data_IF_140897148800
#
_entry.id   IF_140897148800
#
_cell.length_a   1.000
_cell.length_b   1.000
_cell.length_c   1.000
_cell.angle_alpha   90.00
_cell.angle_beta   90.00
_cell.angle_gamma   90.00
#
_symmetry.space_group_name_H-M   'P 1'
#
loop_
_entity.id
_entity.type
_entity.pdbx_description
1 polymer ?
#
# COMPACT_ATOMS: atom_id res chain seq x y z
N UNK A 1 0.98 57.55 29.44
CA UNK A 1 1.00 56.77 28.61
C UNK A 1 0.76 55.03 29.77
N UNK A 2 0.15 54.54 29.21
CA UNK A 2 -0.15 53.12 29.79
C UNK A 2 0.67 52.07 29.51
N UNK A 3 1.13 51.32 30.70
CA UNK A 3 2.19 50.66 30.67
C UNK A 3 2.61 49.57 29.94
N UNK A 4 2.28 49.15 28.63
CA UNK A 4 2.32 48.36 28.14
C UNK A 4 3.32 46.92 28.30
N UNK A 5 3.14 46.70 29.64
CA UNK A 5 4.51 45.68 30.04
C UNK A 5 3.77 44.40 30.60
N UNK A 6 3.53 43.56 29.76
CA UNK A 6 2.91 42.23 30.33
C UNK A 6 4.16 41.17 31.23
N UNK A 7 3.56 40.85 32.09
CA UNK A 7 4.89 39.96 33.07
C UNK A 7 4.32 38.75 32.35
N UNK A 8 5.28 37.75 31.86
CA UNK A 8 5.94 36.83 31.70
C UNK A 8 6.77 36.01 32.41
N UNK A 9 5.88 35.52 33.27
CA UNK A 9 6.87 34.43 34.30
C UNK A 9 7.31 33.48 33.63
N UNK A 10 8.70 33.19 33.21
CA UNK A 10 9.20 32.88 32.28
C UNK A 10 9.55 31.63 32.50
N UNK A 11 9.88 31.67 34.15
CA UNK A 11 10.12 30.11 34.65
C UNK A 11 8.92 29.46 35.49
N UNK A 12 7.81 29.89 35.78
CA UNK A 12 6.54 29.16 35.70
C UNK A 12 5.97 29.13 34.64
N UNK A 13 6.16 29.46 33.43
CA UNK A 13 5.66 29.03 32.05
C UNK A 13 6.82 27.67 31.84
N UNK A 14 7.77 28.26 32.35
CA UNK A 14 8.96 26.56 31.37
C UNK A 14 8.36 25.46 32.27
N UNK A 15 8.25 25.65 33.52
CA UNK A 15 8.07 24.48 34.42
C UNK A 15 6.81 23.58 33.83
N UNK A 16 5.75 24.50 33.18
CA UNK A 16 4.03 23.80 33.82
C UNK A 16 4.43 23.84 32.02
N UNK A 17 4.96 24.02 30.90
CA UNK A 17 5.16 23.48 30.01
C UNK A 17 5.82 22.24 29.67
N UNK A 18 7.24 22.18 30.40
CA UNK A 18 8.01 21.08 30.15
C UNK A 18 7.42 19.92 31.28
N UNK A 19 6.42 19.88 32.15
CA UNK A 19 5.96 19.11 32.76
C UNK A 19 4.08 18.52 31.76
N UNK A 20 3.93 19.03 31.00
CA UNK A 20 2.81 19.38 30.17
C UNK A 20 3.53 18.05 29.16
N UNK A 21 4.82 18.45 28.40
CA UNK A 21 5.48 18.09 27.43
C UNK A 21 5.58 16.88 27.75
N UNK A 22 6.30 16.59 29.24
CA UNK A 22 6.79 15.38 30.08
C UNK A 22 5.40 14.20 30.03
N UNK A 23 4.03 14.72 30.45
CA UNK A 23 3.25 13.97 30.45
C UNK A 23 2.70 13.36 28.95
N UNK A 24 2.51 14.63 28.04
CA UNK A 24 1.97 14.18 26.89
C UNK A 24 3.30 13.41 26.34
N UNK A 25 4.32 13.44 26.20
CA UNK A 25 5.61 12.39 25.73
C UNK A 25 5.50 11.52 26.34
N UNK A 26 5.30 10.84 27.46
CA UNK A 26 4.40 9.84 28.13
C UNK A 26 3.68 9.14 27.75
N UNK A 27 2.42 10.09 27.12
CA UNK A 27 0.97 9.05 26.81
C UNK A 27 1.82 8.95 25.66
N UNK A 28 2.33 9.22 25.04
CA UNK A 28 2.84 8.73 23.60
C UNK A 28 3.34 7.69 23.53
N UNK A 29 4.51 7.76 24.21
CA UNK A 29 5.54 6.55 24.53
C UNK A 29 4.51 5.50 25.03
N UNK A 30 4.11 5.65 26.23
CA UNK A 30 3.11 3.95 26.30
C UNK A 30 2.07 3.55 25.04
N UNK A 31 1.83 4.64 24.71
CA UNK A 31 1.03 4.33 23.49
C UNK A 31 1.39 3.59 22.24
N UNK A 32 3.16 3.89 22.34
CA UNK A 32 4.04 3.03 21.65
C UNK A 32 4.49 1.87 22.22
N UNK A 33 4.56 1.48 23.67
CA UNK A 33 4.93 0.18 24.15
C UNK A 33 3.88 -0.30 24.44
N UNK A 34 2.76 -0.07 24.51
CA UNK A 34 1.59 -0.93 23.93
C UNK A 34 0.92 -1.58 23.21
N UNK A 35 1.38 -1.04 21.86
CA UNK A 35 0.63 -0.71 20.54
C UNK A 35 1.71 -1.61 19.66
N UNK A 36 3.10 -1.70 20.40
CA UNK A 36 4.14 -1.55 19.34
C UNK A 36 4.35 -3.05 20.00
N UNK A 37 4.98 -4.40 18.98
CA UNK A 37 5.56 -5.24 19.75
C UNK A 37 7.92 -5.35 19.86
N UNK A 38 7.69 -6.02 20.63
CA UNK A 38 9.59 -5.82 20.89
C UNK A 38 10.30 -6.01 19.31
N UNK A 39 9.96 -6.81 18.73
CA UNK A 39 10.43 -6.69 17.35
C UNK A 39 9.99 -5.27 16.37
N UNK A 40 8.84 -4.72 16.31
CA UNK A 40 8.41 -3.48 15.92
C UNK A 40 9.53 -2.19 16.65
N UNK A 41 9.72 -2.50 17.61
CA UNK A 41 10.50 -1.01 18.38
C UNK A 41 11.49 -1.46 17.87
N UNK A 42 12.27 -2.57 17.73
CA UNK A 42 13.82 -2.96 17.67
C UNK A 42 13.77 -2.50 15.93
N UNK A 43 13.09 -2.80 15.09
CA UNK A 43 12.67 -2.65 13.73
C UNK A 43 12.95 -1.15 13.75
N UNK A 44 12.10 -0.18 14.52
CA UNK A 44 11.75 1.30 14.28
C UNK A 44 12.99 1.61 14.81
N UNK A 45 13.45 1.57 15.85
CA UNK A 45 15.40 2.44 16.37
C UNK A 45 16.32 1.28 15.43
N UNK A 46 16.56 0.63 14.89
CA UNK A 46 17.76 0.47 13.63
C UNK A 46 17.32 1.09 12.46
N UNK A 47 16.00 1.56 12.34
CA UNK A 47 15.74 2.10 11.06
C UNK A 47 14.89 3.86 10.53
N UNK A 48 15.32 4.55 12.29
CA UNK A 48 15.18 5.59 12.25
C UNK A 48 15.42 6.99 11.25
N UNK A 49 16.49 6.93 11.31
CA UNK A 49 16.98 7.69 9.51
C UNK A 49 16.44 7.49 8.45
N UNK A 50 16.11 6.15 7.84
CA UNK A 50 15.52 5.53 7.11
C UNK A 50 14.26 6.12 6.87
N UNK A 51 13.61 5.99 8.27
CA UNK A 51 11.85 6.59 8.60
C UNK A 51 11.59 7.86 8.16
N UNK A 52 12.42 8.81 8.51
CA UNK A 52 12.09 10.52 8.37
C UNK A 52 12.33 10.73 7.02
N UNK A 53 13.56 9.89 6.58
CA UNK A 53 13.54 10.12 4.38
C UNK A 53 12.21 9.84 4.07
N UNK A 54 12.09 8.69 4.62
CA UNK A 54 10.40 8.04 3.85
C UNK A 54 9.23 8.86 4.39
N UNK A 55 9.19 9.57 5.36
CA UNK A 55 8.73 10.54 5.53
C UNK A 55 8.25 11.74 4.58
N UNK A 56 9.54 12.60 4.75
CA UNK A 56 9.84 13.59 4.03
C UNK A 56 9.48 13.49 2.51
N UNK A 57 10.12 12.23 1.68
CA UNK A 57 9.45 11.63 0.50
C UNK A 57 8.36 11.58 0.16
N UNK A 58 7.29 10.91 1.05
CA UNK A 58 5.98 10.88 1.17
C UNK A 58 5.41 12.07 0.49
N UNK A 59 5.59 13.31 1.54
CA UNK A 59 5.28 14.80 1.48
C UNK A 59 5.62 15.41 0.61
N UNK A 60 6.89 15.60 -0.52
CA UNK A 60 7.84 16.11 -0.94
C UNK A 60 6.76 15.24 -2.80
N UNK A 61 6.69 13.91 -2.69
CA UNK A 61 6.27 12.96 -4.24
C UNK A 61 4.52 13.14 -4.11
N UNK A 62 3.94 13.58 -2.89
CA UNK A 62 2.63 13.92 -3.38
C UNK A 62 1.82 12.62 -2.38
N UNK A 63 2.40 11.42 -1.96
CA UNK A 63 1.92 10.27 -1.36
C UNK A 63 1.28 10.83 0.09
N UNK A 64 0.85 11.63 0.40
CA UNK A 64 0.44 11.81 2.02
C UNK A 64 -0.88 10.72 2.49
N UNK A 65 -1.12 9.95 1.55
CA UNK A 65 -1.63 8.84 2.15
C UNK A 65 -1.33 7.98 3.07
N UNK A 66 -0.24 7.25 3.09
CA UNK A 66 1.02 6.62 3.55
C UNK A 66 1.47 7.20 4.50
N UNK A 67 1.15 8.57 5.25
CA UNK A 67 1.64 9.35 6.37
C UNK A 67 0.70 8.48 6.86
N UNK A 68 0.43 8.51 8.76
CA UNK A 68 -0.65 8.13 9.47
C UNK A 68 -1.40 9.27 9.69
N UNK A 69 -2.21 10.49 9.04
CA UNK A 69 -2.89 11.29 9.18
C UNK A 69 -3.92 11.34 9.80
N UNK A 70 -4.35 9.83 10.49
CA UNK A 70 -5.21 10.17 11.51
C UNK A 70 -5.58 11.21 12.04
N UNK A 71 -4.89 11.78 12.58
CA UNK A 71 -5.10 12.91 13.43
C UNK A 71 -5.93 14.27 12.54
N UNK A 72 -5.98 14.27 11.52
CA UNK A 72 -6.30 15.18 10.47
C UNK A 72 -7.72 14.98 10.24
N UNK A 73 -8.85 16.15 10.36
CA UNK A 73 -10.25 15.59 10.61
C UNK A 73 -10.30 15.20 8.67
N UNK A 74 -9.72 15.92 8.25
CA UNK A 74 -10.34 15.94 6.16
C UNK A 74 -9.84 14.31 5.93
N UNK A 75 -8.52 13.96 6.04
CA UNK A 75 -8.31 12.88 5.42
C UNK A 75 -9.23 11.25 6.01
N UNK A 76 -9.32 11.76 7.28
CA UNK A 76 -10.28 10.69 7.66
C UNK A 76 -11.91 10.57 7.24
N UNK A 77 -12.41 11.59 7.12
CA UNK A 77 -13.72 11.99 6.35
C UNK A 77 -13.73 11.65 4.69
N UNK A 78 -12.28 11.58 4.20
CA UNK A 78 -12.45 11.36 2.61
C UNK A 78 -12.26 9.91 2.34
N UNK A 79 -11.55 9.15 3.33
CA UNK A 79 -11.03 7.89 3.69
C UNK A 79 -12.36 7.35 3.82
N UNK A 80 -13.36 7.64 4.96
CA UNK A 80 -14.45 7.31 5.69
C UNK A 80 -15.84 6.86 4.25
N UNK A 81 -15.59 8.27 3.14
CA UNK A 81 -16.63 8.42 2.25
C UNK A 81 -15.89 7.65 1.21
N UNK A 82 -14.39 7.50 0.58
CA UNK A 82 -13.69 6.18 -0.44
C UNK A 82 -14.29 4.89 0.16
N UNK A 83 -14.42 4.36 1.66
CA UNK A 83 -14.61 3.24 2.19
C UNK A 83 -16.21 2.59 1.81
N UNK A 84 -17.16 3.98 1.84
CA UNK A 84 -18.42 4.01 2.35
C UNK A 84 -19.07 3.49 0.53
N UNK A 85 -18.58 4.36 -0.23
CA UNK A 85 -18.71 4.38 -1.71
C UNK A 85 -18.36 2.91 -2.28
N UNK A 86 -17.28 2.36 -2.03
CA UNK A 86 -16.45 0.58 -2.44
C UNK A 86 -17.69 0.07 -1.84
N UNK A 87 -18.13 0.43 -0.63
CA UNK A 87 -19.22 -0.76 -0.36
C UNK A 87 -20.50 -0.47 -0.31
N UNK A 88 -20.66 0.01 -1.31
CA UNK A 88 -21.93 0.49 -1.65
C UNK A 88 -22.87 0.55 -3.44
N UNK A 89 -23.84 -0.15 -3.97
CA UNK A 89 -23.70 -0.72 -4.63
C UNK A 89 -23.35 0.41 -6.10
N UNK A 90 -23.27 0.11 -6.78
CA UNK A 90 -22.64 0.69 -8.09
C UNK A 90 -23.28 1.90 -8.96
N UNK A 91 -24.61 1.04 -8.59
CA UNK A 91 -26.23 2.12 -8.89
C UNK A 91 -26.73 3.17 -8.23
N UNK A 92 -26.06 3.38 -7.31
CA UNK A 92 -26.08 4.54 -5.85
C UNK A 92 -25.15 5.54 -5.88
N UNK A 93 -23.91 5.39 -6.12
CA UNK A 93 -22.62 6.53 -6.24
C UNK A 93 -21.30 5.85 -6.48
N UNK A 94 -20.08 6.02 -7.18
CA UNK A 94 -19.10 5.84 -7.74
C UNK A 94 -18.17 6.28 -7.38
N UNK A 95 -17.11 6.35 -7.36
CA UNK A 95 -15.53 7.05 -7.15
C UNK A 95 -14.99 7.63 -8.43
N UNK A 96 -14.74 8.47 -8.27
CA UNK A 96 -13.86 9.43 -9.43
C UNK A 96 -15.41 10.08 -10.51
N UNK A 97 -16.94 9.72 -9.88
CA UNK A 97 -17.55 10.55 -10.57
C UNK A 97 -18.31 11.52 -10.02
N UNK A 98 -19.30 12.74 -9.86
CA UNK A 98 -19.61 13.48 -8.87
C UNK A 98 -20.97 13.26 -8.59
N UNK A 99 -21.11 13.55 -7.13
CA UNK A 99 -21.90 12.79 -6.48
C UNK A 99 -22.83 13.82 -5.52
N UNK A 100 -23.51 13.95 -5.76
CA UNK A 100 -24.31 14.99 -4.39
C UNK A 100 -24.51 14.59 -3.03
N UNK A 101 -24.30 15.81 -2.14
CA UNK A 101 -24.10 15.22 -0.55
C UNK A 101 -25.32 14.04 -0.40
N UNK A 102 -26.36 13.94 -0.72
CA UNK A 102 -27.45 13.39 -0.60
C UNK A 102 -26.95 12.04 -0.95
N UNK A 103 -26.71 11.38 -1.89
CA UNK A 103 -25.85 10.20 -2.26
C UNK A 103 -24.86 9.49 -1.70
N UNK A 104 -23.74 10.59 -1.38
CA UNK A 104 -22.38 10.36 -0.66
C UNK A 104 -23.02 9.90 0.55
N UNK A 105 -24.49 10.78 1.31
CA UNK A 105 -24.91 10.09 2.72
C UNK A 105 -25.23 8.91 2.42
N UNK A 106 -26.32 8.80 1.59
CA UNK A 106 -27.00 7.25 1.76
C UNK A 106 -25.85 5.75 1.32
N UNK A 107 -24.79 6.22 1.09
CA UNK A 107 -23.53 5.42 0.89
C UNK A 107 -23.14 5.31 2.81
N UNK A 108 -22.97 6.27 3.08
CA UNK A 108 -22.74 6.39 4.97
C UNK A 108 -23.31 5.69 5.38
N UNK A 109 -24.44 5.90 5.11
CA UNK A 109 -25.78 5.25 6.32
C UNK A 109 -25.72 3.93 5.93
N UNK A 110 -25.57 3.22 4.42
CA UNK A 110 -25.24 1.85 4.03
C UNK A 110 -24.32 1.27 4.71
N UNK A 111 -23.20 2.28 4.68
CA UNK A 111 -21.55 1.96 5.00
C UNK A 111 -21.84 0.75 6.90
N UNK A 112 -20.86 -0.24 6.84
CA UNK A 112 -21.02 -0.99 7.80
C UNK A 112 -19.71 -1.17 8.43
N UNK A 113 -19.26 -0.25 9.24
CA UNK A 113 -17.48 0.05 9.33
C UNK A 113 -17.09 -1.03 10.18
N UNK A 114 -16.33 -1.90 10.29
CA UNK A 114 -15.36 -2.47 11.19
C UNK A 114 -15.04 -2.18 12.15
N UNK A 115 -14.35 -0.52 12.09
CA UNK A 115 -13.28 -0.14 12.81
C UNK A 115 -13.95 0.93 13.77
N UNK A 116 -13.90 0.91 14.99
CA UNK A 116 -14.59 1.87 16.14
C UNK A 116 -14.88 2.97 15.32
N UNK A 117 -13.44 3.81 15.53
CA UNK A 117 -13.54 5.25 15.01
C UNK A 117 -13.91 5.42 13.44
N UNK A 118 -14.34 4.85 12.82
CA UNK A 118 -15.11 5.23 11.41
C UNK A 118 -16.50 4.99 11.75
N UNK A 119 -17.12 4.08 12.71
CA UNK A 119 -18.44 3.92 13.16
C UNK A 119 -18.25 5.72 14.08
N UNK A 120 -17.36 6.04 14.53
CA UNK A 120 -17.62 7.04 15.13
C UNK A 120 -18.07 8.74 14.20
N UNK A 121 -16.98 8.74 13.13
CA UNK A 121 -17.29 9.34 11.92
C UNK A 121 -18.36 9.48 11.45
N UNK A 122 -19.01 8.36 10.91
CA UNK A 122 -20.16 7.66 10.58
C UNK A 122 -21.20 8.42 11.48
N UNK A 123 -21.14 8.02 12.81
CA UNK A 123 -21.99 9.02 13.65
C UNK A 123 -21.93 10.31 13.14
N UNK A 124 -21.16 10.90 13.05
CA UNK A 124 -20.94 12.59 13.42
C UNK A 124 -21.25 12.82 11.46
N UNK A 125 -21.44 11.90 10.74
CA UNK A 125 -22.30 12.90 9.64
C UNK A 125 -23.83 12.58 9.67
N UNK A 126 -24.03 13.62 10.25
CA UNK A 126 -26.13 13.58 10.79
C UNK A 126 -27.01 13.67 9.68
N UNK A 127 -26.61 14.65 8.43
CA UNK A 127 -27.17 14.47 7.40
C UNK A 127 -26.54 15.22 6.62
N UNK A 128 -27.13 14.57 5.01
CA UNK A 128 -26.84 15.51 3.31
C UNK A 128 -25.73 16.98 3.60
N UNK A 129 -27.11 17.69 4.30
CA UNK A 129 -26.19 19.13 4.68
C UNK A 129 -24.79 19.27 5.58
N UNK A 130 -24.57 18.16 6.72
CA UNK A 130 -23.74 18.19 7.61
C UNK A 130 -22.46 17.24 6.26
N UNK A 131 -22.76 16.18 5.84
CA UNK A 131 -21.74 16.11 5.08
C UNK A 131 -21.04 17.31 3.47
N UNK A 132 -22.21 18.03 3.45
CA UNK A 132 -21.89 18.92 2.60
C UNK A 132 -20.77 20.12 3.17
N UNK A 133 -21.35 20.42 4.66
CA UNK A 133 -20.55 21.45 5.28
C UNK A 133 -19.10 20.97 5.70
N UNK A 134 -19.04 19.88 5.87
CA UNK A 134 -18.05 18.99 6.28
C UNK A 134 -16.98 18.92 5.02
N UNK A 135 -17.42 18.66 3.63
CA UNK A 135 -16.05 18.40 2.39
C UNK A 135 -16.19 19.95 2.24
N UNK A 136 -17.21 21.25 2.21
CA UNK A 136 -16.77 22.65 2.00
C UNK A 136 -15.83 22.91 2.45
N UNK A 137 -15.93 22.22 3.86
CA UNK A 137 -14.42 22.63 4.47
C UNK A 137 -13.19 22.17 4.39
N UNK A 138 -13.15 21.04 3.51
CA UNK A 138 -12.09 20.15 3.11
C UNK A 138 -12.01 20.80 1.31
N UNK A 139 -12.08 21.95 0.89
CA UNK A 139 -11.96 22.25 -0.13
C UNK A 139 -10.56 22.24 -1.20
N UNK A 140 -9.70 21.90 -0.13
CA UNK A 140 -8.35 22.00 -0.63
C UNK A 140 -7.31 20.74 -0.37
N UNK A 141 -8.86 19.04 0.05
CA UNK A 141 -8.38 17.97 -0.09
C UNK A 141 -8.22 17.51 -1.31
N UNK A 142 -6.69 17.50 -1.40
CA UNK A 142 -5.97 16.74 -3.33
C UNK A 142 -6.89 15.59 -3.48
N UNK A 143 -7.86 14.54 -3.17
CA UNK A 143 -8.66 13.90 -3.21
C UNK A 143 -10.36 13.95 -3.42
N UNK A 144 -10.22 15.38 -3.07
CA UNK A 144 -11.99 15.78 -3.24
C UNK A 144 -11.94 17.30 -4.52
N UNK A 145 -12.63 17.12 -5.28
CA UNK A 145 -13.43 18.17 -6.23
C UNK A 145 -14.48 18.52 -6.15
N UNK A 146 -14.50 20.14 -5.76
CA UNK A 146 -16.17 20.58 -5.36
C UNK A 146 -16.44 21.38 -6.35
N UNK A 147 -17.92 20.99 -7.66
CA UNK A 147 -18.08 21.42 -8.73
C UNK A 147 -19.88 22.29 -8.40
N UNK A 148 -20.18 23.35 -8.61
CA UNK A 148 -21.39 23.78 -8.48
C UNK A 148 -22.14 23.46 -9.85
N UNK A 149 -22.91 23.00 -9.50
CA UNK A 149 -24.40 22.40 -10.29
C UNK A 149 -25.37 23.16 -9.94
N UNK A 150 -25.79 23.99 -10.40
CA UNK A 150 -26.99 25.01 -9.92
C UNK A 150 -26.77 25.72 -8.86
N UNK A 151 -28.25 25.27 -7.73
CA UNK A 151 -27.93 26.02 -6.53
C UNK A 151 -27.13 24.69 -5.56
N UNK A 152 -26.43 23.52 -5.86
CA UNK A 152 -26.29 22.61 -5.40
C UNK A 152 -24.61 22.20 -5.46
N UNK A 153 -24.07 22.07 -4.79
CA UNK A 153 -22.85 21.60 -4.74
C UNK A 153 -22.54 19.85 -5.09
N UNK A 154 -21.78 19.71 -5.83
CA UNK A 154 -21.83 18.15 -6.34
C UNK A 154 -20.20 17.77 -6.16
N UNK A 155 -19.58 16.56 -5.45
CA UNK A 155 -18.78 16.22 -4.73
C UNK A 155 -17.76 15.17 -5.48
N UNK A 156 -16.71 15.44 -6.25
CA UNK A 156 -15.88 14.18 -7.08
C UNK A 156 -15.32 13.87 -5.59
N UNK A 157 -15.23 12.53 -5.18
CA UNK A 157 -13.94 11.82 -4.10
C UNK A 157 -13.09 10.70 -5.31
N UNK A 158 -12.02 11.64 -5.86
CA UNK A 158 -11.13 10.21 -6.16
C UNK A 158 -10.70 9.38 -5.46
N UNK A 159 -10.60 7.71 -6.59
CA UNK A 159 -9.95 7.21 -6.08
C UNK A 159 -8.15 7.76 -5.43
N UNK A 160 -7.97 7.16 -4.23
CA UNK A 160 -6.52 6.92 -4.34
C UNK A 160 -5.71 5.69 -5.22
N UNK A 161 -5.14 6.49 -6.29
CA UNK A 161 -4.50 6.37 -7.43
C UNK A 161 -4.37 4.77 -7.06
N UNK A 162 -5.20 3.87 -7.70
CA UNK A 162 -5.35 2.74 -7.72
C UNK A 162 -5.00 2.77 -9.72
N UNK A 163 -3.95 3.03 -10.27
CA UNK A 163 -3.88 2.79 -11.37
C UNK A 163 -2.76 2.32 -11.74
N UNK A 164 -2.89 0.99 -11.45
CA UNK A 164 -1.64 0.16 -11.57
C UNK A 164 -1.80 -0.28 -12.83
N UNK A 165 -0.69 -0.17 -13.59
CA UNK A 165 -0.17 0.17 -15.18
C UNK A 165 -0.13 -1.34 -15.30
N UNK A 166 -1.07 -1.97 -16.64
CA UNK A 166 -0.82 -3.44 -17.16
C UNK A 166 0.56 -3.52 -17.80
N UNK A 167 1.04 -4.53 -17.56
CA UNK A 167 2.32 -4.86 -18.38
C UNK A 167 2.27 -5.96 -19.12
N UNK A 168 2.57 -6.04 -20.37
CA UNK A 168 2.35 -6.76 -21.31
C UNK A 168 3.61 -7.31 -21.84
N UNK A 169 3.69 -9.28 -21.65
CA UNK A 169 4.73 -9.87 -21.35
C UNK A 169 5.15 -10.48 -22.32
N UNK A 170 5.43 -10.56 -23.78
CA UNK A 170 6.10 -11.11 -24.38
C UNK A 170 7.17 -12.02 -24.56
N UNK A 171 7.74 -11.94 -23.54
CA UNK A 171 9.26 -12.32 -23.18
C UNK A 171 9.40 -12.33 -21.39
N UNK A 172 10.05 -13.57 -21.33
CA UNK A 172 10.59 -13.30 -19.44
C UNK A 172 11.48 -11.97 -19.20
N UNK A 173 12.24 -11.48 -20.58
CA UNK A 173 12.92 -10.27 -20.14
C UNK A 173 12.23 -9.13 -20.13
N UNK A 174 11.17 -8.55 -20.02
CA UNK A 174 9.79 -8.05 -19.89
C UNK A 174 9.49 -7.68 -18.80
N UNK A 175 9.32 -8.55 -17.93
CA UNK A 175 9.43 -8.51 -16.24
C UNK A 175 10.07 -7.93 -15.42
N UNK A 176 11.64 -7.47 -16.73
CA UNK A 176 12.56 -6.30 -15.95
C UNK A 176 12.24 -5.00 -15.67
N UNK A 177 10.75 -4.60 -16.84
CA UNK A 177 10.23 -3.71 -16.69
C UNK A 177 9.63 -3.40 -14.96
N UNK A 178 9.22 -4.36 -13.97
CA UNK A 178 9.07 -4.21 -13.21
C UNK A 178 10.50 -3.52 -12.67
N UNK A 179 9.93 -2.16 -11.82
CA UNK A 179 11.21 -1.69 -11.20
C UNK A 179 11.45 -2.89 -9.49
N UNK A 180 11.12 -3.47 -9.63
CA UNK A 180 11.52 -4.18 -8.15
C UNK A 180 12.38 -5.27 -9.03
N UNK A 181 12.46 -6.05 -10.30
CA UNK A 181 12.71 -6.62 -10.99
C UNK A 181 14.07 -6.28 -11.50
N UNK A 182 13.98 -5.27 -11.92
CA UNK A 182 15.12 -4.23 -12.62
C UNK A 182 16.04 -3.90 -11.63
N UNK A 183 15.72 -3.73 -10.02
CA UNK A 183 16.87 -3.64 -9.02
C UNK A 183 17.61 -4.90 -8.68
N UNK A 184 16.77 -5.93 -8.88
CA UNK A 184 17.14 -7.19 -8.60
C UNK A 184 18.16 -7.61 -9.40
N UNK A 185 17.63 -7.48 -10.87
CA UNK A 185 18.96 -7.62 -12.15
C UNK A 185 20.32 -6.98 -11.49
N UNK A 186 20.13 -5.70 -11.46
CA UNK A 186 21.23 -4.92 -11.00
C UNK A 186 22.30 -5.69 -9.63
N UNK A 187 21.48 -5.47 -8.68
CA UNK A 187 22.07 -6.43 -8.04
C UNK A 187 23.13 -7.42 -7.48
N UNK A 188 22.39 -8.37 -8.64
CA UNK A 188 22.82 -10.14 -9.30
C UNK A 188 23.91 -9.93 -10.48
N UNK A 189 24.56 -8.74 -10.87
CA UNK A 189 26.00 -8.53 -11.52
C UNK A 189 26.66 -7.87 -10.59
N UNK A 190 26.76 -8.13 -9.29
CA UNK A 190 27.46 -7.80 -7.94
C UNK A 190 27.65 -8.45 -6.77
N UNK A 191 26.13 -9.46 -6.41
CA UNK A 191 26.36 -10.40 -5.57
C UNK A 191 25.34 -11.27 -6.25
N UNK A 192 25.74 -12.57 -5.46
CA UNK A 192 24.75 -13.98 -5.37
C UNK A 192 23.54 -13.47 -5.20
N UNK A 193 22.79 -14.54 -5.64
CA UNK A 193 20.88 -14.51 -5.62
C UNK A 193 20.99 -14.95 -3.86
N UNK A 194 20.16 -14.30 -3.53
CA UNK A 194 19.48 -15.80 -2.25
C UNK A 194 18.50 -16.49 -2.77
N UNK A 195 18.05 -17.82 -2.03
CA UNK A 195 17.51 -18.88 -2.82
C UNK A 195 16.18 -18.45 -3.44
N UNK A 196 15.02 -17.23 -2.43
CA UNK A 196 14.39 -16.82 -2.73
C UNK A 196 14.48 -15.72 -3.73
N UNK A 197 15.02 -15.07 -3.97
CA UNK A 197 15.37 -14.05 -5.45
C UNK A 197 15.11 -15.32 -6.91
N UNK A 198 15.59 -16.01 -6.64
CA UNK A 198 15.71 -16.79 -8.12
C UNK A 198 14.70 -17.62 -7.69
N UNK A 199 13.25 -17.61 -6.72
CA UNK A 199 12.40 -18.68 -6.26
C UNK A 199 11.62 -17.55 -7.38
N UNK A 200 11.35 -16.49 -6.54
CA UNK A 200 10.14 -15.58 -6.88
C UNK A 200 10.54 -15.51 -8.49
N UNK A 201 11.53 -15.23 -8.83
CA UNK A 201 11.69 -15.40 -10.52
C UNK A 201 10.88 -16.37 -11.09
N UNK A 202 11.47 -17.53 -10.56
CA UNK A 202 10.68 -18.53 -11.13
C UNK A 202 9.06 -18.89 -11.15
N UNK A 203 8.81 -18.63 -9.96
CA UNK A 203 7.44 -18.71 -9.64
C UNK A 203 6.57 -17.22 -11.05
N UNK A 204 6.84 -16.11 -10.61
CA UNK A 204 6.66 -15.48 -11.73
C UNK A 204 6.66 -15.94 -13.33
N UNK A 205 7.25 -16.56 -13.20
CA UNK A 205 7.26 -17.23 -14.50
C UNK A 205 6.47 -17.93 -15.26
N UNK A 206 6.67 -19.15 -14.15
CA UNK A 206 5.36 -20.31 -14.19
C UNK A 206 4.12 -19.87 -14.14
N UNK A 207 3.89 -18.60 -13.85
CA UNK A 207 2.16 -18.24 -14.08
C UNK A 207 1.81 -17.20 -15.55
N UNK A 208 2.67 -17.21 -15.96
CA UNK A 208 2.85 -16.42 -17.69
C UNK A 208 1.81 -17.34 -18.45
N UNK A 209 0.93 -16.55 -19.10
CA UNK A 209 0.03 -17.26 -19.90
C UNK A 209 0.82 -17.56 -20.97
N UNK A 210 2.35 -17.71 -21.52
CA UNK A 210 2.53 -18.28 -22.49
C UNK A 210 3.72 -19.88 -21.97
N UNK A 211 3.50 -20.06 -20.91
CA UNK A 211 4.37 -21.01 -20.06
C UNK A 211 2.66 -22.26 -19.44
N UNK A 212 1.77 -21.44 -19.87
CA UNK A 212 0.65 -22.52 -19.03
C UNK A 212 0.80 -23.74 -19.67
N UNK A 213 0.97 -23.82 -21.13
CA UNK A 213 0.77 -25.20 -21.94
C UNK A 213 2.31 -25.47 -22.40
N UNK A 214 3.05 -24.83 -21.85
CA UNK A 214 4.72 -25.13 -22.20
C UNK A 214 5.32 -26.66 -21.37
N UNK A 215 5.77 -27.29 -21.84
CA UNK A 215 6.90 -28.37 -21.46
C UNK A 215 7.81 -27.65 -20.31
N UNK A 216 8.08 -28.20 -19.32
CA UNK A 216 9.11 -27.88 -17.72
C UNK A 216 10.43 -27.22 -18.68
N UNK A 217 10.86 -28.50 -19.86
CA UNK A 217 12.53 -28.43 -20.97
C UNK A 217 12.60 -26.89 -20.64
N UNK A 218 11.47 -26.54 -21.54
CA UNK A 218 11.09 -25.21 -22.16
C UNK A 218 11.34 -24.43 -21.19
N UNK A 219 10.57 -24.29 -20.28
CA UNK A 219 10.72 -23.16 -18.80
C UNK A 219 11.87 -23.12 -18.79
N UNK A 220 12.14 -24.26 -18.28
CA UNK A 220 13.67 -24.87 -17.41
C UNK A 220 14.71 -23.97 -18.33
N UNK A 221 15.08 -24.66 -19.90
CA UNK A 221 15.90 -23.60 -20.84
C UNK A 221 15.90 -22.03 -20.74
N UNK A 222 14.89 -21.83 -20.87
CA UNK A 222 14.47 -20.21 -21.17
C UNK A 222 15.28 -19.16 -19.78
N UNK A 223 14.38 -20.14 -18.49
CA UNK A 223 14.89 -19.26 -16.97
C UNK A 223 16.75 -19.57 -17.40
N UNK A 224 17.27 -20.43 -17.49
CA UNK A 224 18.63 -20.68 -17.57
C UNK A 224 19.49 -19.64 -18.24
N UNK A 225 18.50 -19.38 -19.61
CA UNK A 225 18.95 -18.25 -20.74
C UNK A 225 19.17 -16.93 -20.03
N UNK A 226 18.03 -16.55 -19.46
CA UNK A 226 18.09 -15.67 -18.85
C UNK A 226 18.96 -15.13 -17.29
N UNK A 227 19.06 -16.74 -16.90
CA UNK A 227 20.20 -16.11 -15.99
C UNK A 227 21.42 -16.81 -15.75
N UNK A 228 21.81 -17.06 -17.06
CA UNK A 228 22.97 -16.95 -18.14
C UNK A 228 23.56 -15.52 -18.01
N UNK A 229 22.87 -14.47 -17.80
CA UNK A 229 23.60 -13.16 -17.78
C UNK A 229 24.46 -12.75 -16.67
N UNK A 230 23.84 -13.23 -15.57
CA UNK A 230 25.21 -13.07 -13.97
C UNK A 230 26.11 -13.66 -13.54
N UNK A 231 27.58 -13.10 -13.65
CA UNK A 231 28.79 -13.77 -13.33
C UNK A 231 28.72 -15.15 -12.22
N UNK A 232 27.42 -15.00 -11.76
CA UNK A 232 27.84 -16.41 -10.64
C UNK A 232 27.14 -17.59 -11.25
N UNK A 233 26.33 -17.54 -12.26
CA UNK A 233 25.31 -18.74 -13.17
C UNK A 233 26.22 -20.09 -13.14
N UNK A 234 25.87 -21.09 -12.53
CA UNK A 234 26.37 -22.29 -13.14
C UNK A 234 25.26 -22.81 -13.54
N UNK A 235 25.23 -23.69 -14.13
CA UNK A 235 24.25 -24.13 -15.24
C UNK A 235 23.62 -25.70 -14.27
N UNK A 236 24.23 -26.65 -14.00
CA UNK A 236 23.80 -27.29 -12.82
C UNK A 236 23.16 -26.82 -11.69
N UNK A 237 24.06 -26.39 -11.30
CA UNK A 237 23.23 -25.72 -9.82
C UNK A 237 21.79 -25.03 -10.34
N UNK A 238 21.84 -24.06 -11.27
CA UNK A 238 20.91 -23.60 -11.67
C UNK A 238 19.49 -24.80 -12.35
N UNK A 239 19.57 -25.53 -12.88
CA UNK A 239 18.87 -26.40 -13.20
C UNK A 239 18.24 -26.96 -12.41
N UNK A 240 19.30 -27.45 -11.44
CA UNK A 240 18.61 -28.45 -10.12
C UNK A 240 17.84 -27.76 -9.18
N UNK A 241 17.89 -26.12 -9.31
CA UNK A 241 17.30 -25.60 -8.40
C UNK A 241 15.66 -25.18 -8.89
N UNK A 242 15.54 -24.36 -10.28
CA UNK A 242 14.21 -24.19 -11.10
C UNK A 242 13.95 -25.60 -10.77
N UNK A 243 13.81 -26.78 -11.32
CA UNK A 243 12.97 -28.02 -11.00
C UNK A 243 12.72 -28.01 -9.83
N UNK A 244 13.54 -27.69 -8.78
CA UNK A 244 12.97 -28.49 -7.61
C UNK A 244 11.79 -27.02 -7.27
N UNK A 245 12.07 -26.14 -7.29
CA UNK A 245 10.72 -24.92 -7.53
C UNK A 245 9.57 -25.28 -8.15
N UNK A 246 9.84 -25.96 -9.24
CA UNK A 246 8.39 -26.32 -10.00
C UNK A 246 7.81 -27.81 -9.57
N UNK A 247 8.80 -28.33 -9.01
CA UNK A 247 7.89 -29.45 -8.57
C UNK A 247 7.77 -29.64 -6.86
N UNK A 248 8.53 -28.38 -6.15
CA UNK A 248 7.65 -28.18 -5.01
C UNK A 248 5.94 -27.48 -4.94
N UNK A 249 5.35 -28.10 -3.87
CA UNK A 249 3.86 -27.74 -3.53
C UNK A 249 4.19 -27.19 -2.37
N UNK A 250 3.08 -26.15 -1.95
CA UNK A 250 2.61 -25.63 -0.49
C UNK A 250 0.99 -25.89 -0.60
N UNK A 251 0.78 -26.75 0.40
CA UNK A 251 -0.43 -27.65 0.91
C UNK A 251 -1.12 -27.95 -0.50
N UNK A 252 0.06 -28.53 -1.41
CA UNK A 252 -0.72 -29.24 -2.63
C UNK A 252 -0.67 -28.08 -3.74
N UNK A 253 -0.68 -26.75 -3.66
CA UNK A 253 -1.09 -26.06 -4.84
C UNK A 253 0.76 -25.71 -5.15
N UNK A 254 0.07 -24.95 -6.33
CA UNK A 254 1.44 -24.23 -6.99
C UNK A 254 1.95 -23.20 -6.57
N UNK A 255 3.31 -23.25 -6.05
CA UNK A 255 3.31 -21.81 -5.62
C UNK A 255 3.27 -20.53 -5.96
N UNK A 256 2.88 -19.11 -4.87
CA UNK A 256 2.55 -18.16 -5.83
C UNK A 256 3.91 -17.37 -6.13
N UNK A 257 3.41 -15.94 -7.16
CA UNK A 257 4.88 -15.19 -6.91
C UNK A 257 4.47 -14.27 -5.33
N UNK A 258 5.49 -14.08 -4.47
CA UNK A 258 5.85 -12.90 -3.66
C UNK A 258 4.73 -11.83 -4.04
N UNK A 259 4.35 -11.29 -3.28
CA UNK A 259 3.48 -9.91 -3.85
C UNK A 259 4.25 -8.34 -2.87
N UNK A 260 3.87 -7.75 -3.56
CA UNK A 260 4.43 -6.45 -2.78
C UNK A 260 4.93 -6.04 -1.93
N UNK A 261 3.83 -6.50 -1.03
CA UNK A 261 4.45 -6.57 0.59
C UNK A 261 5.63 -7.75 1.70
N UNK A 262 5.71 -8.58 0.59
CA UNK A 262 6.81 -9.40 0.88
C UNK A 262 8.04 -8.58 1.21
N UNK A 263 8.81 -9.37 2.45
CA UNK A 263 9.85 -8.84 2.92
C UNK A 263 11.10 -9.27 2.33
N UNK A 264 11.16 -10.03 1.35
CA UNK A 264 12.03 -10.59 0.75
C UNK A 264 12.21 -9.86 -0.83
N UNK A 265 11.37 -9.36 -1.08
CA UNK A 265 10.95 -8.37 -2.24
C UNK A 265 11.10 -6.85 -1.89
N UNK A 266 10.60 -6.40 -0.94
CA UNK A 266 10.98 -4.97 -0.22
C UNK A 266 12.42 -4.97 -0.25
N UNK A 267 13.12 -5.52 -0.03
CA UNK A 267 14.82 -5.34 -0.33
C UNK A 267 14.73 -4.54 -1.97
N UNK A 268 13.84 -4.72 -3.04
CA UNK A 268 14.51 -4.44 -4.02
C UNK A 268 13.68 -3.48 -4.83
N UNK A 269 11.98 -3.41 -4.09
CA UNK A 269 11.03 -1.96 -3.80
C UNK A 269 11.97 -0.70 -4.28
N UNK A 270 11.72 0.19 -5.25
CA UNK A 270 11.70 1.44 -5.12
C UNK A 270 10.85 2.19 -4.89
N UNK A 271 9.88 1.24 -3.52
CA UNK A 271 8.51 1.78 -2.65
C UNK A 271 7.96 1.56 -3.59
N UNK A 272 6.66 0.93 -3.10
CA UNK A 272 5.23 0.92 -3.90
C UNK A 272 4.32 1.90 -4.25
N UNK A 273 4.51 3.05 -3.40
CA UNK A 273 4.01 4.24 -3.95
C UNK A 273 5.06 5.14 -5.41
N UNK A 274 6.18 5.17 -4.98
CA UNK A 274 6.50 5.03 -6.88
C UNK A 274 6.64 4.45 -7.62
N UNK A 275 6.22 2.84 -7.59
CA UNK A 275 6.08 2.37 -8.32
C UNK A 275 4.62 2.22 -9.12
N UNK A 276 4.63 2.17 -10.29
CA UNK A 276 3.34 2.43 -11.16
C UNK A 276 2.64 0.98 -11.66
N UNK A 277 3.23 -0.24 -10.95
CA UNK A 277 2.93 -1.64 -11.48
C UNK A 277 2.71 -2.05 -9.71
N UNK A 278 1.86 -3.58 -10.09
CA UNK A 278 1.56 -4.32 -8.69
C UNK A 278 2.21 -5.92 -9.36
N UNK A 279 2.34 -6.41 -8.51
CA UNK A 279 3.08 -8.01 -9.04
C UNK A 279 1.55 -8.52 -8.97
N UNK A 280 0.92 -8.62 -8.43
CA UNK A 280 -0.44 -9.34 -8.48
C UNK A 280 -1.65 -8.53 -9.34
N UNK A 281 -1.24 -7.22 -9.80
CA UNK A 281 -2.05 -6.36 -10.53
C UNK A 281 -2.08 -5.62 -11.97
N UNK A 282 -0.22 -6.27 -12.26
CA UNK A 282 -0.04 -5.62 -13.46
C UNK A 282 0.35 -6.34 -14.22
N UNK A 283 0.88 -7.92 -13.61
CA UNK A 283 1.29 -8.71 -14.75
C UNK A 283 0.07 -9.72 -15.14
N UNK A 284 0.12 -10.21 -16.33
CA UNK A 284 -0.99 -11.32 -17.19
C UNK A 284 -1.19 -12.48 -16.74
N UNK A 285 -1.28 -12.41 -15.49
CA UNK A 285 -1.67 -14.02 -14.37
C UNK A 285 -2.84 -14.28 -14.54
N UNK A 286 -3.08 -16.12 -14.94
CA UNK A 286 -4.51 -16.61 -15.42
C UNK A 286 -5.05 -16.47 -14.07
N UNK A 287 -6.56 -16.36 -14.12
CA UNK A 287 -7.60 -16.26 -13.30
C UNK A 287 -7.65 -17.69 -12.60
N UNK A 288 -7.01 -18.45 -12.49
CA UNK A 288 -6.71 -19.98 -11.66
C UNK A 288 -5.70 -19.64 -10.48
N UNK A 289 -4.64 -18.54 -10.64
CA UNK A 289 -3.72 -17.90 -10.03
C UNK A 289 -4.73 -17.18 -8.38
N UNK A 290 -5.74 -16.50 -8.99
CA UNK A 290 -6.09 -15.74 -8.24
C UNK A 290 -7.08 -16.55 -7.62
N UNK A 291 -7.65 -17.48 -7.99
CA UNK A 291 -8.83 -18.39 -7.67
C UNK A 291 -8.27 -19.43 -6.01
N UNK A 292 -6.78 -19.20 -6.48
CA UNK A 292 -6.20 -19.73 -5.25
C UNK A 292 -5.63 -18.87 -4.67
N UNK A 293 -5.59 -17.92 -4.58
CA UNK A 293 -5.52 -16.36 -3.51
C UNK A 293 -6.95 -16.55 -3.35
N UNK A 294 -7.76 -16.18 -3.54
CA UNK A 294 -9.24 -16.10 -2.70
C UNK A 294 -9.61 -17.47 -1.47
N UNK A 295 -9.26 -18.59 -1.70
CA UNK A 295 -9.11 -19.96 -1.34
C UNK A 295 -8.09 -19.93 0.08
N UNK A 296 -6.89 -19.57 -0.01
CA UNK A 296 -6.26 -19.61 0.78
C UNK A 296 -6.50 -18.40 1.74
N UNK A 297 -6.79 -17.31 1.49
CA UNK A 297 -7.63 -15.95 2.24
C UNK A 297 -8.85 -16.59 3.04
N UNK A 298 -9.54 -17.37 2.42
CA UNK A 298 -10.48 -17.87 3.50
C UNK A 298 -10.20 -19.39 4.17
N UNK A 299 -8.95 -19.72 3.98
CA UNK A 299 -8.67 -20.97 4.60
C UNK A 299 -8.18 -20.18 5.94
N UNK A 300 -7.52 -19.41 5.74
CA UNK A 300 -6.93 -18.47 6.81
C UNK A 300 -5.36 -19.21 6.57
N UNK A 301 -4.86 -19.41 5.64
CA UNK A 301 -3.18 -19.83 5.84
C UNK A 301 -2.34 -18.63 5.04
N UNK A 302 -1.48 -17.86 6.10
CA UNK A 302 -0.77 -16.84 5.66
C UNK A 302 0.30 -17.47 4.62
N UNK A 303 0.69 -16.29 3.62
CA UNK A 303 1.72 -16.64 2.70
C UNK A 303 2.91 -16.09 2.39
#
# INVERSE_FOLDING_TARGET
MKNNRLYVPVSDFDTKYREYAKRAFKKLLWAHEKNLSEDQLTWLTTNETAISERIDRFTETGHNERIWRNWDPGERTIRVLRDAIRDAPDEIVSLGEFNSAKELFEAVEAYDPEASWKRDMCNRISSPRCLGNLLASQRDHRNLTIRQHGNTNHYRIQESSRGVQPLEVESIKDLFELPCMANMAERLHEKKPVRKDLYNFARMVMWLPQYQDSDLETIVADLKNVFSRWPWYDEQVTDYQVRYEFSNTIGGDTPLPMNCDNDDLQRYCIGQDQCPYSIWGSLPFPDEMYDQLDEARSTGEEF
#
